data_IF_635985492854
#
_entry.id   IF_635985492854
#
_cell.length_a   1.000
_cell.length_b   1.000
_cell.length_c   1.000
_cell.angle_alpha   90.00
_cell.angle_beta   90.00
_cell.angle_gamma   90.00
#
_symmetry.space_group_name_H-M   'P 1'
#
loop_
_entity.id
_entity.type
_entity.pdbx_description
1 polymer ?
#
# COMPACT_ATOMS: atom_id res chain seq x y z
N UNK A 1 9.81 0.90 10.21
CA UNK A 1 8.59 2.31 11.03
C UNK A 1 7.68 2.37 9.85
N UNK A 2 6.47 2.27 9.77
CA UNK A 2 5.70 2.09 8.34
C UNK A 2 5.26 3.43 8.69
N UNK A 3 5.36 3.57 6.89
CA UNK A 3 5.27 4.94 6.86
C UNK A 3 3.47 4.82 6.86
N UNK A 4 3.21 5.51 7.98
CA UNK A 4 1.47 6.58 7.94
C UNK A 4 1.43 7.64 7.12
N UNK A 5 1.70 7.95 6.04
CA UNK A 5 1.71 9.33 5.16
C UNK A 5 0.53 9.35 4.53
N UNK A 6 -0.34 10.27 4.95
CA UNK A 6 -1.69 10.30 3.75
C UNK A 6 -1.43 11.25 2.63
N UNK A 7 -1.64 11.32 1.70
CA UNK A 7 -1.70 11.98 0.58
C UNK A 7 -3.03 12.94 0.51
N UNK A 8 -2.72 14.09 -0.06
CA UNK A 8 -3.18 15.27 0.02
C UNK A 8 -3.29 16.33 -1.11
N UNK A 9 -4.48 16.19 -1.93
CA UNK A 9 -3.92 16.64 -3.46
C UNK A 9 -5.11 17.92 -3.29
N UNK A 10 -4.95 19.12 -3.65
CA UNK A 10 -5.76 20.63 -3.73
C UNK A 10 -5.47 21.28 -4.92
N UNK A 11 -6.03 22.27 -4.95
CA UNK A 11 -5.73 23.29 -6.36
C UNK A 11 -4.56 24.06 -5.35
N UNK A 12 -3.73 24.40 -5.88
CA UNK A 12 -2.69 25.31 -5.26
C UNK A 12 -3.36 26.42 -4.95
N UNK A 13 -2.67 26.74 -3.20
CA UNK A 13 -3.00 28.11 -2.70
C UNK A 13 -1.86 27.99 -2.14
N UNK A 14 -1.34 29.19 -2.13
CA UNK A 14 0.04 29.70 -1.31
C UNK A 14 0.07 29.41 0.31
N UNK A 15 -0.73 30.26 1.06
CA UNK A 15 -0.75 29.98 2.21
C UNK A 15 -1.06 28.47 3.38
N UNK A 16 -1.80 27.56 2.08
CA UNK A 16 -2.04 26.12 2.52
C UNK A 16 -1.03 25.40 2.15
N UNK A 17 -0.09 25.49 1.35
CA UNK A 17 0.99 24.91 0.95
C UNK A 17 2.08 25.20 1.71
N UNK A 18 2.01 26.54 2.18
CA UNK A 18 3.16 26.72 3.87
C UNK A 18 3.00 26.05 4.77
N UNK A 19 1.85 26.29 5.04
CA UNK A 19 0.97 25.15 5.97
C UNK A 19 1.36 23.49 5.87
N UNK A 20 1.72 23.35 4.72
CA UNK A 20 1.93 21.58 4.85
C UNK A 20 3.09 21.43 5.07
N UNK A 21 4.15 22.19 4.55
CA UNK A 21 5.47 22.47 4.64
C UNK A 21 5.67 22.32 6.17
N UNK A 22 5.15 23.72 6.48
CA UNK A 22 5.24 23.53 8.27
C UNK A 22 5.20 22.33 9.35
N UNK A 23 4.00 21.39 8.64
CA UNK A 23 3.64 20.18 8.98
C UNK A 23 4.93 18.82 9.00
N UNK A 24 5.72 19.70 8.03
CA UNK A 24 6.82 18.25 7.69
C UNK A 24 6.42 17.47 6.59
N UNK A 25 5.50 18.29 5.44
CA UNK A 25 4.81 17.61 4.30
C UNK A 25 5.81 17.55 3.46
N UNK A 26 5.87 16.63 2.64
CA UNK A 26 6.55 16.43 1.45
C UNK A 26 5.79 16.71 0.23
N UNK A 27 6.42 17.23 -0.96
CA UNK A 27 5.79 17.51 -2.56
C UNK A 27 6.17 17.09 -3.03
N UNK A 28 5.57 16.11 -3.86
CA UNK A 28 5.79 15.24 -4.63
C UNK A 28 5.05 16.01 -6.05
N UNK A 29 6.20 16.37 -6.59
CA UNK A 29 5.68 16.93 -8.34
C UNK A 29 5.19 15.85 -9.34
N UNK A 30 5.54 14.62 -8.94
CA UNK A 30 4.99 13.52 -10.52
C UNK A 30 3.86 13.38 -9.85
N UNK A 31 3.19 13.03 -8.45
CA UNK A 31 1.61 12.69 -8.43
C UNK A 31 1.18 14.10 -8.19
N UNK A 32 1.98 15.67 -7.62
CA UNK A 32 1.54 16.43 -7.94
C UNK A 32 0.56 16.56 -6.12
N UNK A 33 1.06 16.06 -5.20
CA UNK A 33 0.52 15.62 -3.99
C UNK A 33 1.21 15.62 -3.16
N UNK A 34 1.20 16.50 -2.05
CA UNK A 34 1.70 16.74 -0.14
C UNK A 34 1.53 15.20 0.40
N UNK A 35 2.54 14.70 0.53
CA UNK A 35 2.49 13.58 1.68
C UNK A 35 2.66 14.28 2.82
N UNK A 36 1.92 14.05 3.90
CA UNK A 36 1.57 14.44 5.55
C UNK A 36 1.12 13.11 6.12
N UNK A 37 2.13 13.26 7.41
CA UNK A 37 1.75 12.35 8.54
C UNK A 37 0.33 12.36 8.73
N UNK A 38 -0.60 11.41 8.79
CA UNK A 38 -1.75 11.10 9.11
C UNK A 38 -2.37 11.17 10.37
N UNK A 39 -1.52 11.58 11.11
CA UNK A 39 -1.79 11.88 12.25
C UNK A 39 -2.28 13.60 12.52
N UNK A 40 -1.86 14.16 11.52
CA UNK A 40 -1.97 15.54 10.95
C UNK A 40 -3.39 16.22 10.03
N UNK A 41 -4.09 15.10 9.68
CA UNK A 41 -4.88 15.19 8.94
C UNK A 41 -5.98 15.97 8.87
N UNK A 42 -6.65 16.14 10.02
CA UNK A 42 -7.51 16.47 11.13
C UNK A 42 -7.30 17.91 11.00
N UNK A 43 -5.99 18.45 11.34
CA UNK A 43 -5.40 19.94 11.08
C UNK A 43 -5.71 20.64 9.93
N UNK A 44 -4.99 19.54 8.99
CA UNK A 44 -5.32 19.85 7.61
C UNK A 44 -6.28 20.13 6.82
N UNK A 45 -7.48 19.29 7.05
CA UNK A 45 -8.82 19.48 6.90
C UNK A 45 -9.72 20.84 7.43
N UNK A 46 -9.02 21.22 8.91
CA UNK A 46 -9.89 21.89 9.70
C UNK A 46 -9.14 23.81 9.02
N UNK A 47 -7.83 23.46 8.53
CA UNK A 47 -6.54 24.79 7.39
C UNK A 47 -7.21 25.15 6.21
N UNK A 48 -7.76 23.62 5.47
CA UNK A 48 -8.22 24.08 4.15
C UNK A 48 -9.11 24.53 4.37
N UNK A 49 -10.41 24.22 5.11
CA UNK A 49 -11.82 25.06 5.56
C UNK A 49 -11.53 26.52 5.61
N UNK A 50 -10.43 26.51 6.61
CA UNK A 50 -10.37 27.92 7.30
C UNK A 50 -10.14 28.73 5.68
N UNK A 51 -9.08 28.21 4.79
CA UNK A 51 -8.44 29.00 4.03
C UNK A 51 -9.32 29.05 2.45
N UNK A 52 -10.52 28.07 3.00
CA UNK A 52 -11.11 28.52 1.71
C UNK A 52 -10.77 27.78 0.00
N UNK A 53 -9.77 26.53 0.66
CA UNK A 53 -9.11 25.77 -0.24
C UNK A 53 -10.16 24.58 -1.11
N UNK A 54 -10.00 25.06 -2.42
CA UNK A 54 -11.31 24.30 -3.76
C UNK A 54 -10.43 23.08 -3.91
N UNK A 55 -11.55 21.81 -3.95
CA UNK A 55 -10.50 20.48 -4.64
C UNK A 55 -10.05 19.80 -3.68
N UNK A 56 -10.10 19.79 -2.29
CA UNK A 56 -9.20 19.15 -1.72
C UNK A 56 -9.82 17.27 -1.60
N UNK A 57 -8.42 16.78 -1.77
CA UNK A 57 -8.91 15.61 -2.15
C UNK A 57 -8.06 14.81 -1.25
N UNK A 58 -8.52 13.98 0.09
CA UNK A 58 -7.13 13.20 1.14
C UNK A 58 -7.47 11.96 1.18
N UNK A 59 -6.50 11.25 0.55
CA UNK A 59 -6.39 9.67 0.40
C UNK A 59 -5.41 9.78 1.86
N UNK A 60 -6.15 8.96 3.04
CA UNK A 60 -5.85 8.28 4.00
C UNK A 60 -4.62 7.30 3.33
N UNK A 61 -3.71 6.61 3.76
CA UNK A 61 -3.02 5.42 3.65
C UNK A 61 -4.11 4.22 3.85
N UNK A 62 -4.56 3.79 2.62
CA UNK A 62 -5.57 2.56 3.03
C UNK A 62 -4.71 1.34 3.47
N UNK A 63 -5.23 1.17 4.28
CA UNK A 63 -4.58 -0.08 5.48
C UNK A 63 -4.12 -0.98 3.88
N UNK A 64 -3.51 -2.03 4.37
CA UNK A 64 -2.91 -2.35 2.69
C UNK A 64 -4.31 -3.57 2.78
N UNK A 65 -4.42 -3.10 1.38
CA UNK A 65 -5.95 -4.02 0.94
C UNK A 65 -5.35 -5.72 1.07
N UNK A 66 -6.55 -6.08 1.77
CA UNK A 66 -6.47 -7.71 2.14
C UNK A 66 -5.26 -7.91 1.87
N UNK A 67 -4.24 -8.60 2.17
CA UNK A 67 -3.30 -9.28 1.42
C UNK A 67 -3.62 -9.96 0.98
N UNK A 68 -2.97 -9.81 -0.58
CA UNK A 68 -3.99 -10.57 -1.74
C UNK A 68 -3.33 -11.91 -1.40
N UNK A 69 -4.36 -12.55 -1.02
CA UNK A 69 -3.94 -14.27 -1.17
C UNK A 69 -2.77 -15.04 -2.52
N UNK A 70 -2.13 -15.47 -1.66
CA UNK A 70 -0.56 -15.83 -2.38
C UNK A 70 -1.63 -17.06 -3.60
N UNK A 71 -1.74 -17.18 -4.40
CA UNK A 71 -1.95 -18.37 -4.79
C UNK A 71 -0.81 -19.54 -5.52
N UNK A 72 -0.60 -20.62 -4.60
CA UNK A 72 0.13 -21.90 -5.50
C UNK A 72 -1.00 -22.70 -6.60
N UNK A 73 -1.15 -22.51 -7.79
CA UNK A 73 -1.85 -23.19 -8.90
C UNK A 73 -0.94 -24.46 -9.35
N UNK A 74 -1.58 -25.66 -9.23
CA UNK A 74 -0.87 -26.65 -9.98
C UNK A 74 -1.71 -27.33 -11.11
N UNK A 75 -1.02 -27.65 -11.99
CA UNK A 75 -2.15 -27.61 -13.66
C UNK A 75 -1.44 -28.96 -14.15
N UNK A 76 -2.13 -29.98 -14.70
CA UNK A 76 -1.90 -30.56 -15.41
C UNK A 76 -0.91 -30.48 -16.99
N UNK A 77 0.06 -30.81 -17.38
CA UNK A 77 0.94 -30.10 -18.67
C UNK A 77 -0.87 -30.83 -19.90
N UNK A 78 0.11 -30.06 -20.77
CA UNK A 78 -1.29 -30.83 -21.79
C UNK A 78 -0.85 -31.53 -22.43
N UNK A 79 -0.02 -32.35 -22.51
CA UNK A 79 0.51 -33.87 -23.15
C UNK A 79 0.54 -35.07 -21.75
N UNK A 80 0.28 -34.43 -20.82
CA UNK A 80 -0.23 -35.05 -19.00
C UNK A 80 1.10 -36.10 -18.34
N UNK A 81 2.17 -35.30 -18.57
CA UNK A 81 3.41 -35.98 -18.16
C UNK A 81 4.11 -35.37 -17.52
N UNK A 82 3.35 -34.06 -17.08
CA UNK A 82 4.11 -33.12 -15.52
C UNK A 82 3.15 -32.69 -15.17
N UNK A 83 3.24 -32.15 -14.26
CA UNK A 83 2.42 -30.90 -13.36
C UNK A 83 3.34 -30.07 -13.31
N UNK A 84 2.46 -28.60 -13.47
CA UNK A 84 3.25 -27.53 -13.55
C UNK A 84 2.35 -27.02 -12.03
N UNK A 85 3.89 -25.53 -11.49
CA UNK A 85 3.40 -25.76 -10.40
C UNK A 85 3.54 -23.77 -10.43
N UNK A 86 2.50 -23.25 -10.68
CA UNK A 86 2.64 -21.58 -10.73
C UNK A 86 2.47 -20.99 -8.90
N UNK A 87 3.54 -20.32 -9.14
CA UNK A 87 2.87 -19.63 -7.54
C UNK A 87 3.52 -18.43 -7.85
N UNK A 88 1.86 -17.74 -7.28
CA UNK A 88 1.96 -16.09 -7.30
C UNK A 88 2.18 -15.65 -5.65
N UNK A 89 4.08 -15.07 -6.13
CA UNK A 89 4.63 -14.34 -5.06
C UNK A 89 4.08 -12.85 -3.79
N UNK A 90 3.35 -12.39 -4.73
CA UNK A 90 2.62 -11.29 -4.63
C UNK A 90 2.77 -11.15 -2.95
N UNK A 91 2.00 -12.23 -2.50
CA UNK A 91 1.34 -12.28 -0.89
C UNK A 91 2.35 -12.24 0.36
N UNK A 92 3.73 -12.48 -0.54
CA UNK A 92 4.63 -13.02 0.07
C UNK A 92 6.26 -12.04 -0.01
N UNK A 93 5.95 -10.78 -0.71
CA UNK A 93 7.29 -9.76 -0.64
C UNK A 93 7.73 -9.32 0.20
N UNK A 94 7.78 -9.71 1.91
CA UNK A 94 8.08 -9.96 2.77
C UNK A 94 9.18 -10.70 3.02
N UNK A 95 8.57 -11.79 2.81
CA UNK A 95 9.36 -13.54 2.98
C UNK A 95 10.70 -13.36 1.84
N UNK A 96 10.25 -12.79 0.64
CA UNK A 96 11.14 -12.97 -0.43
C UNK A 96 12.33 -12.30 -0.10
N UNK A 97 11.93 -10.68 0.33
CA UNK A 97 12.70 -10.06 0.21
C UNK A 97 13.44 -10.34 1.80
N UNK A 98 13.07 -10.93 2.92
CA UNK A 98 13.91 -11.45 4.36
C UNK A 98 14.59 -12.44 3.61
N UNK A 99 14.74 -13.81 2.62
CA UNK A 99 15.38 -14.49 2.07
C UNK A 99 16.57 -13.66 0.91
N UNK A 100 15.87 -12.89 -0.10
CA UNK A 100 17.04 -12.12 -0.80
C UNK A 100 17.96 -11.44 0.42
N UNK A 101 17.84 -11.15 1.63
CA UNK A 101 19.10 -10.54 2.77
C UNK A 101 19.76 -11.16 3.33
N UNK A 102 19.25 -12.86 2.96
CA UNK A 102 19.64 -13.92 4.09
C UNK A 102 19.30 -14.19 5.13
N UNK A 103 17.90 -13.17 5.68
CA UNK A 103 17.98 -13.50 7.14
C UNK A 103 16.87 -14.54 7.10
N UNK A 104 16.52 -15.13 6.08
CA UNK A 104 15.39 -16.53 6.33
C UNK A 104 16.04 -17.64 4.79
N UNK A 105 16.16 -18.94 5.19
CA UNK A 105 16.30 -19.36 4.16
C UNK A 105 15.23 -20.18 3.90
N UNK A 106 14.24 -20.57 4.35
CA UNK A 106 12.95 -21.53 3.97
C UNK A 106 11.70 -20.32 4.55
N UNK A 107 10.69 -20.85 3.84
CA UNK A 107 9.32 -20.82 3.66
C UNK A 107 8.27 -22.10 3.83
N UNK A 108 7.55 -21.89 4.63
CA UNK A 108 6.73 -23.41 5.28
C UNK A 108 5.09 -23.06 4.63
N UNK A 109 4.56 -23.83 3.94
CA UNK A 109 3.30 -23.39 3.80
C UNK A 109 2.10 -24.32 4.45
N UNK A 110 1.30 -23.76 5.24
CA UNK A 110 0.13 -24.78 5.91
C UNK A 110 -1.23 -24.76 4.33
N UNK A 111 -0.85 -26.35 4.24
CA UNK A 111 -2.07 -26.51 3.21
C UNK A 111 -3.26 -26.83 4.33
N UNK A 112 -4.43 -25.94 4.19
CA UNK A 112 -5.70 -26.09 4.48
C UNK A 112 -6.16 -27.02 3.78
N UNK A 113 -7.58 -27.84 4.38
CA UNK A 113 -7.98 -28.99 4.46
C UNK A 113 -9.03 -28.24 2.94
N UNK A 114 -9.48 -28.95 2.67
CA UNK A 114 -10.75 -28.53 0.98
C UNK A 114 -11.67 -28.16 2.09
N UNK A 115 -12.55 -27.10 1.98
CA UNK A 115 -13.72 -26.30 2.57
C UNK A 115 -14.25 -26.74 1.37
N UNK A 116 -14.99 -28.29 2.31
CA UNK A 116 -16.49 -28.77 1.61
C UNK A 116 -17.53 -27.77 1.40
N UNK A 117 -17.51 -26.99 0.91
CA UNK A 117 -18.64 -25.96 0.51
C UNK A 117 -20.02 -26.65 1.23
N UNK A 118 -20.24 -25.63 2.03
CA UNK A 118 -22.22 -25.91 2.66
C UNK A 118 -23.17 -25.69 1.31
#
# INVERSE_FOLDING_TARGET
>A
MSANSAKVKSKYHPSFAEYLKSLGGKWDPEAKVWSIPANLISKVEAKAKELGVQGLEIELPQAPAKPAEGAIRMRLSRDGRFVLISVNLIAFTDDVKAMLEGRRKTVRFRILPPQQGK
#
